data_IF_193135636625
#
_entry.id   IF_193135636625
#
_cell.length_a   1.000
_cell.length_b   1.000
_cell.length_c   1.000
_cell.angle_alpha   90.00
_cell.angle_beta   90.00
_cell.angle_gamma   90.00
#
_symmetry.space_group_name_H-M   'P 1'
#
loop_
_entity.id
_entity.type
_entity.pdbx_description
1 polymer ?
#
# COMPACT_ATOMS: atom_id res chain seq x y z
N UNK A 1 10.72 -20.16 -29.22
CA UNK A 1 12.39 -20.22 -29.45
C UNK A 1 12.29 -18.71 -28.23
N UNK A 2 11.86 -18.34 -27.13
CA UNK A 2 12.23 -16.87 -26.50
C UNK A 2 12.43 -17.46 -24.85
N UNK A 3 13.55 -18.14 -24.81
CA UNK A 3 14.47 -18.89 -22.98
C UNK A 3 15.24 -17.52 -23.08
N UNK A 4 16.10 -17.10 -23.69
CA UNK A 4 17.30 -16.36 -22.87
C UNK A 4 16.53 -14.88 -22.50
N UNK A 5 15.84 -14.43 -22.89
CA UNK A 5 15.68 -13.06 -22.19
C UNK A 5 14.40 -12.96 -21.00
N UNK A 6 13.73 -13.88 -20.78
CA UNK A 6 12.91 -14.28 -19.74
C UNK A 6 13.91 -14.46 -18.32
N UNK A 7 15.11 -15.33 -19.09
CA UNK A 7 16.34 -15.82 -17.60
C UNK A 7 17.07 -14.25 -17.59
N UNK A 8 17.36 -13.86 -18.31
CA UNK A 8 18.57 -12.41 -18.00
C UNK A 8 17.40 -11.54 -17.00
N UNK A 9 16.26 -11.67 -17.50
CA UNK A 9 15.27 -10.57 -16.72
C UNK A 9 14.94 -11.22 -14.76
N UNK A 10 14.65 -12.46 -14.84
CA UNK A 10 14.33 -13.04 -13.42
C UNK A 10 16.33 -12.79 -13.11
N UNK A 11 16.93 -13.08 -13.40
CA UNK A 11 18.41 -13.05 -12.94
C UNK A 11 18.33 -11.91 -12.65
N UNK A 12 18.52 -10.70 -13.32
CA UNK A 12 18.45 -9.15 -12.88
C UNK A 12 17.64 -8.91 -11.43
N UNK A 13 16.44 -9.19 -11.54
CA UNK A 13 15.69 -9.28 -10.71
C UNK A 13 15.97 -10.02 -9.45
N UNK A 14 16.59 -10.96 -9.05
CA UNK A 14 17.09 -11.92 -8.40
C UNK A 14 18.26 -11.19 -7.14
N UNK A 15 19.01 -10.07 -7.88
CA UNK A 15 20.32 -9.76 -7.64
C UNK A 15 19.92 -8.54 -6.32
N UNK A 16 20.39 -9.20 -5.34
CA UNK A 16 20.11 -8.68 -3.66
C UNK A 16 20.35 -7.27 -3.79
N UNK A 17 21.49 -6.52 -4.62
CA UNK A 17 21.43 -5.03 -4.79
C UNK A 17 20.09 -4.21 -5.83
N UNK A 18 19.89 -5.14 -6.65
CA UNK A 18 18.77 -4.49 -7.56
C UNK A 18 17.05 -4.34 -6.54
N UNK A 19 17.08 -5.82 -5.98
CA UNK A 19 16.21 -5.57 -4.87
C UNK A 19 16.01 -4.83 -3.84
N UNK A 20 17.48 -4.65 -3.47
CA UNK A 20 16.97 -3.66 -2.16
C UNK A 20 16.58 -1.65 -2.45
N UNK A 21 17.52 -1.53 -4.28
CA UNK A 21 16.79 -0.22 -4.56
C UNK A 21 15.88 -0.06 -5.07
N UNK A 22 14.99 -1.70 -5.70
CA UNK A 22 13.11 -1.09 -6.14
C UNK A 22 12.85 -1.05 -4.47
N UNK A 23 12.88 -1.79 -3.94
CA UNK A 23 12.20 -1.90 -2.36
C UNK A 23 12.35 -0.62 -1.87
N UNK A 24 13.73 -0.22 -1.90
CA UNK A 24 14.04 1.63 -1.25
C UNK A 24 12.92 2.34 -2.04
N UNK A 25 12.72 1.91 -3.22
CA UNK A 25 12.43 3.07 -4.03
C UNK A 25 10.60 3.04 -3.85
N UNK A 26 10.61 1.18 -3.88
CA UNK A 26 8.92 1.79 -3.50
C UNK A 26 8.53 1.81 -2.17
N UNK A 27 8.89 2.21 -1.45
CA UNK A 27 9.07 2.44 -0.02
C UNK A 27 9.09 3.77 -0.59
N UNK A 28 9.81 4.38 -1.08
CA UNK A 28 10.14 6.26 -0.96
C UNK A 28 8.64 6.56 -1.78
N UNK A 29 8.11 6.17 -2.59
CA UNK A 29 7.27 6.27 -3.41
C UNK A 29 5.78 6.43 -2.43
N UNK A 30 5.58 4.57 -1.83
CA UNK A 30 4.35 4.75 -1.13
C UNK A 30 4.12 5.86 0.38
N UNK A 31 5.52 6.39 1.02
CA UNK A 31 5.56 7.02 1.46
C UNK A 31 5.49 8.12 1.36
N UNK A 32 5.22 9.07 0.15
CA UNK A 32 5.32 9.91 -0.41
C UNK A 32 3.92 10.13 -0.83
N UNK A 33 3.18 9.01 -0.77
CA UNK A 33 1.79 9.50 -1.15
C UNK A 33 1.10 10.41 -0.20
N UNK A 34 1.44 9.66 1.02
CA UNK A 34 0.65 10.80 2.49
C UNK A 34 0.47 11.83 2.81
N UNK A 35 2.08 12.29 2.06
CA UNK A 35 1.92 14.44 2.08
C UNK A 35 0.90 14.51 0.69
N UNK A 36 1.14 14.07 -0.59
CA UNK A 36 0.44 14.09 -1.41
C UNK A 36 -0.53 14.11 -1.34
N UNK A 37 -1.24 13.08 -0.65
CA UNK A 37 -3.25 12.67 -0.24
C UNK A 37 -3.64 14.36 0.62
N UNK A 38 -2.58 14.61 1.53
CA UNK A 38 -2.74 15.52 2.32
C UNK A 38 -2.69 17.31 1.64
N UNK A 39 -2.28 17.05 1.03
CA UNK A 39 -2.27 18.41 0.33
C UNK A 39 -3.22 18.47 -0.76
N UNK A 40 -3.58 17.08 -1.52
CA UNK A 40 -4.46 17.06 -2.05
C UNK A 40 -6.27 17.49 -1.41
N UNK A 41 -6.35 16.97 0.00
CA UNK A 41 -7.66 17.53 0.52
C UNK A 41 -7.31 18.48 1.04
N UNK A 42 -6.09 19.65 1.30
CA UNK A 42 -6.21 21.08 1.54
C UNK A 42 -6.58 21.55 0.16
N UNK A 43 -5.87 21.27 -0.62
CA UNK A 43 -6.28 22.37 -1.98
C UNK A 43 -7.52 22.05 -2.34
N UNK A 44 -8.73 21.15 -2.20
CA UNK A 44 -10.09 20.63 -2.86
C UNK A 44 -10.56 21.19 -1.22
N UNK A 45 -10.02 21.43 -0.16
CA UNK A 45 -10.67 21.72 0.80
C UNK A 45 -11.77 20.70 1.63
N UNK A 46 -10.95 19.75 0.95
CA UNK A 46 -11.68 18.27 2.02
C UNK A 46 -11.89 18.48 3.61
N UNK A 47 -13.28 18.54 4.36
CA UNK A 47 -13.20 18.84 5.65
C UNK A 47 -12.62 17.27 6.03
N UNK A 48 -11.85 17.28 7.52
CA UNK A 48 -11.16 15.93 8.25
C UNK A 48 -12.41 14.67 8.36
N UNK A 49 -13.33 15.62 8.47
CA UNK A 49 -14.62 14.10 8.87
C UNK A 49 -15.45 13.77 7.85
N UNK A 50 -15.52 14.69 6.27
CA UNK A 50 -15.87 14.07 5.18
C UNK A 50 -15.27 12.74 4.41
N UNK A 51 -16.24 11.50 4.63
CA UNK A 51 -15.53 10.45 4.44
C UNK A 51 -15.73 10.65 2.68
N UNK A 52 -16.82 10.68 2.46
CA UNK A 52 -17.70 10.69 1.05
C UNK A 52 -16.68 11.59 0.20
N UNK A 53 -16.36 12.63 0.49
CA UNK A 53 -15.43 13.36 -0.36
C UNK A 53 -13.75 12.80 -0.34
N UNK A 54 -13.62 11.93 0.76
CA UNK A 54 -12.18 11.28 0.56
C UNK A 54 -12.13 10.06 -0.43
N UNK A 55 -13.48 9.75 -0.31
CA UNK A 55 -13.51 7.94 -1.29
C UNK A 55 -13.64 8.91 -2.74
N UNK A 56 -14.80 9.89 -2.62
CA UNK A 56 -14.42 9.94 -4.42
C UNK A 56 -13.20 10.79 -4.69
N UNK A 57 -12.10 11.14 -4.00
CA UNK A 57 -11.09 11.45 -4.50
C UNK A 57 -9.84 10.71 -4.39
N UNK A 58 -10.39 9.65 -3.64
CA UNK A 58 -9.74 8.25 -3.62
C UNK A 58 -9.72 7.33 -5.14
N UNK A 59 -10.77 7.51 -5.39
CA UNK A 59 -11.52 6.96 -7.12
C UNK A 59 -11.03 7.25 -8.09
N UNK A 60 -11.04 8.56 -7.89
CA UNK A 60 -10.03 9.31 -9.04
C UNK A 60 -8.97 9.21 -9.32
N UNK A 61 -8.49 8.88 -8.16
CA UNK A 61 -7.14 8.93 -8.39
C UNK A 61 -6.81 7.76 -8.58
N UNK A 62 -7.82 6.26 -8.34
CA UNK A 62 -7.15 5.17 -8.99
C UNK A 62 -7.33 5.32 -10.41
N UNK A 63 -8.84 5.86 -10.83
CA UNK A 63 -9.07 5.87 -12.05
C UNK A 63 -8.02 6.54 -13.28
N UNK A 64 -7.63 7.60 -12.30
CA UNK A 64 -6.40 8.93 -13.52
C UNK A 64 -4.91 7.30 -13.01
N UNK A 65 -4.72 6.78 -12.26
CA UNK A 65 -3.30 6.19 -12.27
C UNK A 65 -4.11 4.72 -12.92
N UNK A 66 -4.93 3.92 -13.30
CA UNK A 66 -5.25 3.31 -14.52
C UNK A 66 -5.08 3.37 -15.66
N UNK A 67 -5.70 4.59 -15.71
CA UNK A 67 -5.40 5.26 -17.16
C UNK A 67 -4.53 5.65 -17.41
N UNK A 68 -3.20 6.20 -16.75
CA UNK A 68 -1.93 6.17 -17.25
C UNK A 68 -1.17 4.84 -17.61
N UNK A 69 -1.44 4.01 -16.27
CA UNK A 69 -0.77 2.37 -16.55
C UNK A 69 -1.09 1.90 -17.85
N UNK A 70 -2.70 1.90 -18.05
CA UNK A 70 -3.11 1.40 -19.49
C UNK A 70 -2.51 2.19 -20.61
N UNK A 71 -2.90 3.64 -20.78
CA UNK A 71 -1.55 4.24 -22.05
C UNK A 71 -0.19 3.57 -21.90
N UNK A 72 0.46 3.81 -20.74
CA UNK A 72 2.04 3.09 -21.12
C UNK A 72 1.91 2.11 -21.55
N UNK A 73 1.08 1.24 -20.91
CA UNK A 73 1.64 -0.43 -21.68
C UNK A 73 1.10 -0.68 -22.92
N UNK A 74 0.13 0.50 -23.27
CA UNK A 74 -0.23 0.16 -25.15
C UNK A 74 0.87 0.90 -25.43
N UNK A 75 1.40 2.14 -25.17
CA UNK A 75 2.45 2.12 -25.65
C UNK A 75 3.81 1.48 -25.87
N UNK A 76 3.76 0.51 -24.93
CA UNK A 76 4.57 -0.69 -24.60
C UNK A 76 4.53 -1.68 -25.28
N UNK A 77 3.73 -1.65 -26.36
CA UNK A 77 2.99 -3.03 -27.06
C UNK A 77 2.11 -3.84 -26.41
N UNK A 78 1.94 -3.89 -25.13
CA UNK A 78 0.81 -4.81 -23.74
C UNK A 78 0.28 -4.80 -24.55
N UNK A 79 -1.16 -6.08 -24.86
CA UNK A 79 -2.27 -6.42 -25.35
C UNK A 79 -3.23 -5.80 -23.71
N UNK A 80 -3.17 -4.86 -23.23
CA UNK A 80 -3.79 -4.76 -21.95
C UNK A 80 -5.22 -4.85 -22.57
N UNK A 81 -6.07 -4.65 -23.15
CA UNK A 81 -7.62 -4.35 -23.32
C UNK A 81 -7.86 -5.89 -24.21
N UNK A 82 -7.10 -6.55 -24.66
CA UNK A 82 -7.58 -7.72 -24.99
C UNK A 82 -7.72 -8.80 -24.18
N UNK A 83 -7.82 -8.56 -22.90
CA UNK A 83 -8.36 -9.76 -22.25
C UNK A 83 -9.82 -10.36 -22.33
N UNK A 84 -9.66 -11.62 -22.37
CA UNK A 84 -10.84 -12.58 -22.16
C UNK A 84 -12.02 -11.97 -21.30
N UNK A 85 -12.78 -11.92 -21.72
CA UNK A 85 -14.37 -12.15 -20.80
C UNK A 85 -14.47 -12.11 -18.71
N UNK A 86 -13.70 -13.83 -19.11
CA UNK A 86 -13.70 -14.64 -18.14
C UNK A 86 -12.27 -13.71 -17.43
N UNK A 87 -11.28 -13.57 -18.03
CA UNK A 87 -9.94 -12.78 -17.39
C UNK A 87 -10.32 -11.37 -16.61
N UNK A 88 -11.29 -10.49 -17.54
CA UNK A 88 -11.74 -9.39 -17.32
C UNK A 88 -12.53 -9.42 -15.87
N UNK A 89 -13.53 -10.35 -15.96
CA UNK A 89 -14.46 -10.36 -14.58
C UNK A 89 -13.88 -10.78 -13.10
N UNK A 90 -12.81 -11.37 -13.62
CA UNK A 90 -11.30 -12.17 -12.33
C UNK A 90 -11.04 -10.71 -11.92
N UNK A 91 -9.95 -9.78 -12.83
CA UNK A 91 -9.56 -8.86 -12.59
C UNK A 91 -10.56 -7.62 -11.58
N UNK A 92 -11.57 -7.41 -12.54
CA UNK A 92 -12.58 -6.93 -11.90
C UNK A 92 -12.98 -7.39 -10.41
N UNK A 93 -12.95 -8.36 -10.36
CA UNK A 93 -13.37 -8.68 -8.75
C UNK A 93 -12.29 -8.73 -7.52
N UNK A 94 -11.17 -8.75 -8.58
CA UNK A 94 -10.03 -8.48 -7.74
C UNK A 94 -9.77 -7.37 -7.23
N UNK A 95 -10.14 -6.17 -8.11
CA UNK A 95 -10.12 -4.74 -7.95
C UNK A 95 -10.87 -4.34 -7.11
N UNK A 96 -12.23 -4.59 -6.92
CA UNK A 96 -13.61 -4.55 -6.20
C UNK A 96 -13.22 -4.79 -4.80
N UNK A 97 -12.96 -6.14 -4.65
CA UNK A 97 -12.31 -6.67 -3.17
C UNK A 97 -11.40 -5.74 -2.60
N UNK A 98 -10.07 -6.03 -3.61
CA UNK A 98 -8.86 -5.66 -2.59
C UNK A 98 -8.54 -4.04 -3.03
N UNK A 99 -9.13 -3.75 -4.25
CA UNK A 99 -8.94 -1.74 -3.80
C UNK A 99 -10.52 -1.46 -3.30
N UNK A 100 -11.24 -1.81 -3.82
CA UNK A 100 -12.98 -0.66 -3.14
C UNK A 100 -13.22 -1.09 -2.09
N UNK A 101 -13.47 -2.63 -1.28
CA UNK A 101 -13.98 -2.64 0.04
C UNK A 101 -12.84 -2.58 0.93
N UNK A 102 -11.74 -2.71 0.48
CA UNK A 102 -10.40 -3.04 1.31
C UNK A 102 -10.42 -1.23 1.65
N UNK A 103 -10.55 -0.29 0.78
CA UNK A 103 -10.41 1.27 0.66
C UNK A 103 -11.81 1.76 1.52
N UNK A 104 -13.49 1.03 1.68
CA UNK A 104 -14.14 1.73 2.23
C UNK A 104 -13.84 1.45 3.89
N UNK A 105 -13.64 0.00 4.26
CA UNK A 105 -13.32 -0.13 5.26
C UNK A 105 -11.90 0.60 6.05
N UNK A 106 -11.22 1.29 5.50
CA UNK A 106 -10.41 1.32 5.96
C UNK A 106 -10.25 3.34 6.16
N UNK A 107 -11.26 3.76 4.86
CA UNK A 107 -11.64 5.13 5.90
C UNK A 107 -12.72 5.16 6.87
N UNK A 108 -13.59 4.27 6.89
CA UNK A 108 -14.43 4.18 7.82
C UNK A 108 -13.78 3.82 9.09
N UNK A 109 -12.91 2.68 9.26
CA UNK A 109 -12.31 2.61 10.30
C UNK A 109 -11.35 4.18 11.15
N UNK A 110 -10.88 4.47 10.09
CA UNK A 110 -9.99 5.73 10.49
C UNK A 110 -10.25 7.04 10.65
N UNK A 111 -12.05 7.13 10.50
CA UNK A 111 -12.75 8.20 11.28
C UNK A 111 -13.15 8.04 12.19
N UNK A 112 -13.69 7.07 13.11
CA UNK A 112 -13.29 6.37 14.11
C UNK A 112 -12.50 6.12 15.17
N UNK A 113 -11.00 6.06 14.68
CA UNK A 113 -9.54 5.99 15.40
C UNK A 113 -8.89 6.98 15.21
N UNK A 114 -8.11 7.60 15.57
CA UNK A 114 -6.92 8.01 15.93
C UNK A 114 -5.45 7.79 14.99
N UNK A 115 -4.88 8.11 14.08
CA UNK A 115 -3.73 8.44 12.60
C UNK A 115 -2.79 7.29 13.88
N UNK A 116 -2.44 7.36 15.10
CA UNK A 116 -1.74 6.18 15.71
C UNK A 116 -1.91 4.93 15.73
N UNK A 117 -3.52 4.64 16.20
CA UNK A 117 -3.83 3.62 16.07
C UNK A 117 -3.99 3.15 14.85
N UNK A 118 -4.72 3.73 13.85
CA UNK A 118 -4.59 3.40 12.50
C UNK A 118 -3.52 2.69 11.82
N UNK A 119 -2.57 3.43 12.15
CA UNK A 119 -0.74 2.98 11.56
C UNK A 119 -0.38 1.64 12.39
N UNK A 120 -0.72 1.37 13.45
CA UNK A 120 -0.61 0.17 14.20
C UNK A 120 -1.47 -0.79 13.67
N UNK A 121 -2.46 -0.86 13.15
CA UNK A 121 -3.26 -1.76 13.07
C UNK A 121 -2.96 -2.36 11.57
N UNK A 122 -2.80 -1.21 10.70
CA UNK A 122 -2.46 -1.39 8.75
C UNK A 122 -1.01 -2.04 9.60
N UNK A 123 0.13 -1.87 10.23
CA UNK A 123 1.58 -2.67 10.36
C UNK A 123 0.94 -3.86 10.88
N UNK A 124 -0.02 -4.03 11.42
CA UNK A 124 -0.27 -5.73 11.89
C UNK A 124 -0.83 -6.77 10.72
N UNK A 125 -1.50 -5.68 9.70
CA UNK A 125 -1.83 -6.42 8.30
C UNK A 125 -0.64 -7.10 7.57
N UNK A 126 0.94 -6.99 7.20
CA UNK A 126 1.82 -7.23 7.03
C UNK A 126 2.40 -8.85 7.72
N UNK A 127 2.14 -8.58 9.29
CA UNK A 127 1.85 -9.47 10.15
C UNK A 127 1.13 -10.91 9.54
N UNK A 128 -0.22 -10.68 9.63
CA UNK A 128 -1.56 -11.50 9.47
C UNK A 128 -0.96 -11.84 8.30
N UNK A 129 -0.59 -11.57 7.11
CA UNK A 129 -0.31 -11.99 5.51
C UNK A 129 0.47 -12.63 5.82
N UNK A 130 1.75 -12.55 6.40
CA UNK A 130 2.74 -13.41 6.44
C UNK A 130 2.37 -15.03 7.11
N UNK A 131 1.57 -14.65 8.42
CA UNK A 131 0.85 -15.69 9.12
C UNK A 131 -0.05 -16.95 8.29
N UNK A 132 -0.98 -16.31 7.64
CA UNK A 132 -2.00 -16.34 6.18
C UNK A 132 -1.28 -17.47 5.25
N UNK A 133 -0.02 -16.53 4.98
CA UNK A 133 0.61 -17.31 4.00
C UNK A 133 1.01 -18.92 4.32
N UNK A 134 2.11 -18.85 5.68
CA UNK A 134 2.32 -20.49 6.14
C UNK A 134 0.97 -21.12 5.97
N UNK A 135 -0.20 -21.08 6.34
CA UNK A 135 -0.99 -21.84 6.33
C UNK A 135 -1.88 -22.19 4.93
N UNK A 136 -2.30 -21.01 3.84
CA UNK A 136 -2.35 -21.32 2.88
C UNK A 136 -1.17 -22.11 1.39
N UNK A 137 -0.32 -21.31 1.30
CA UNK A 137 1.10 -21.74 0.56
C UNK A 137 1.84 -22.67 1.26
N UNK A 138 1.57 -24.34 0.35
CA UNK A 138 2.43 -25.11 1.29
C UNK A 138 4.37 -24.79 0.95
N UNK A 139 4.41 -24.05 -0.26
CA UNK A 139 5.79 -23.31 -0.51
C UNK A 139 6.81 -22.13 0.69
N UNK A 140 5.53 -21.96 1.05
CA UNK A 140 5.66 -20.26 1.82
C UNK A 140 5.74 -20.89 3.26
N UNK A 141 6.22 -21.58 3.78
CA UNK A 141 6.24 -21.61 5.36
C UNK A 141 7.04 -20.81 6.14
N UNK A 142 6.74 -20.24 7.61
CA UNK A 142 7.25 -19.68 8.20
C UNK A 142 8.88 -19.94 8.42
N UNK A 143 9.82 -19.36 8.35
CA UNK A 143 11.13 -19.99 8.43
C UNK A 143 11.62 -18.39 9.59
N UNK A 144 12.23 -18.89 10.48
CA UNK A 144 13.22 -18.38 11.87
C UNK A 144 13.39 -16.87 11.60
N UNK A 145 13.69 -16.81 10.21
CA UNK A 145 14.36 -15.59 9.59
C UNK A 145 12.98 -14.57 9.32
N UNK A 146 12.44 -14.95 8.66
CA UNK A 146 10.48 -14.57 8.26
C UNK A 146 10.09 -13.92 9.39
N UNK A 147 10.07 -14.94 10.14
CA UNK A 147 9.04 -14.46 11.93
C UNK A 147 10.01 -13.44 12.60
N UNK A 148 11.45 -13.37 13.07
CA UNK A 148 12.52 -12.32 12.83
C UNK A 148 12.20 -11.26 12.41
N UNK A 149 12.33 -10.93 10.98
CA UNK A 149 12.19 -9.93 10.54
C UNK A 149 10.63 -9.02 10.44
N UNK A 150 9.57 -10.05 10.70
CA UNK A 150 8.20 -9.40 11.39
C UNK A 150 8.33 -8.87 12.35
N UNK A 151 8.80 -9.40 13.64
CA UNK A 151 8.89 -8.76 15.17
C UNK A 151 9.72 -7.92 15.22
N UNK A 152 10.93 -7.64 14.65
CA UNK A 152 11.72 -6.26 13.81
C UNK A 152 11.32 -5.29 14.01
N UNK A 153 10.33 -5.73 12.45
CA UNK A 153 9.33 -4.62 11.58
C UNK A 153 8.31 -4.34 12.54
N UNK A 154 7.43 -4.85 13.30
CA UNK A 154 6.50 -5.10 14.46
C UNK A 154 6.69 -3.84 15.52
N UNK A 155 7.94 -4.50 15.91
CA UNK A 155 8.54 -3.43 17.29
C UNK A 155 9.20 -2.23 16.80
N UNK A 156 9.92 -2.11 15.28
CA UNK A 156 10.02 -0.93 14.86
C UNK A 156 8.72 0.14 14.77
N UNK A 157 7.92 -0.41 14.33
CA UNK A 157 6.48 0.41 13.88
C UNK A 157 6.04 1.11 15.39
N UNK A 158 6.30 0.02 16.36
CA UNK A 158 5.82 0.77 17.81
C UNK A 158 6.24 1.75 18.36
N UNK A 159 7.95 1.53 18.08
CA UNK A 159 9.33 2.54 18.77
C UNK A 159 8.32 3.84 18.40
N UNK A 160 8.58 4.07 16.78
CA UNK A 160 7.78 5.44 16.17
C UNK A 160 6.71 6.11 16.91
N UNK A 161 5.51 4.80 16.86
CA UNK A 161 4.33 5.42 17.43
C UNK A 161 4.32 5.98 18.81
N UNK A 162 5.62 4.58 19.50
CA UNK A 162 5.41 5.49 21.18
C UNK A 162 6.03 6.42 21.51
N UNK A 163 7.21 6.93 20.29
CA UNK A 163 8.12 8.35 20.35
C UNK A 163 6.94 9.37 20.54
N UNK A 164 5.77 9.52 19.15
CA UNK A 164 4.60 10.04 18.72
C UNK A 164 4.41 10.61 19.97
N UNK A 165 3.81 10.00 20.95
CA UNK A 165 2.81 10.41 21.48
C UNK A 165 3.06 11.40 22.91
N UNK A 166 4.64 11.33 23.05
CA UNK A 166 4.77 12.63 24.28
C UNK A 166 4.98 13.84 23.42
N UNK A 167 5.39 13.72 22.65
CA UNK A 167 5.51 14.99 21.55
C UNK A 167 4.69 15.91 20.85
N UNK A 168 3.70 15.02 20.72
CA UNK A 168 1.81 15.62 20.13
C UNK A 168 1.72 16.03 21.26
N UNK A 169 1.38 15.49 22.49
CA UNK A 169 0.93 15.92 23.90
C UNK A 169 2.05 17.39 24.15
N UNK A 170 3.49 17.93 24.22
CA UNK A 170 4.27 18.21 24.30
C UNK A 170 3.80 19.83 23.15
N UNK A 171 3.52 19.74 21.78
CA UNK A 171 2.83 20.58 20.92
C UNK A 171 1.96 21.05 20.96
N UNK A 172 0.77 20.59 22.08
CA UNK A 172 -0.88 20.67 22.06
C UNK A 172 -0.72 21.49 23.64
N UNK A 173 0.29 21.51 23.97
CA UNK A 173 0.35 22.55 25.36
C UNK A 173 1.16 23.74 25.11
N UNK A 174 1.96 23.83 23.72
CA UNK A 174 2.19 25.11 23.25
C UNK A 174 1.08 25.99 22.45
N UNK A 175 0.07 25.63 22.37
CA UNK A 175 -0.89 26.33 21.77
C UNK A 175 -1.81 27.52 22.43
N UNK A 176 -1.84 28.85 22.74
CA UNK A 176 -2.41 29.27 23.52
C UNK A 176 -3.55 29.95 23.16
N UNK A 177 -4.89 29.66 23.98
CA UNK A 177 -6.11 29.48 23.42
C UNK A 177 -6.48 31.08 23.18
#
# INVERSE_FOLDING_TARGET
MNAPAARNVSQFLSDPKIVLLLATLCCALWGSSYPAIKNGYEMLQIAPHDVSSKLIFAGYRFLLAGLCLSLLAAIMGKPVLRLSRHTFGQVALLGILQTGLQYVFFYIGLAFTTGLRASILNATTTFFSVLLAHFVYQNDKLSTRKSFGCLLGFAGVLTVNAGAGPLLSLIHISEPT
#
